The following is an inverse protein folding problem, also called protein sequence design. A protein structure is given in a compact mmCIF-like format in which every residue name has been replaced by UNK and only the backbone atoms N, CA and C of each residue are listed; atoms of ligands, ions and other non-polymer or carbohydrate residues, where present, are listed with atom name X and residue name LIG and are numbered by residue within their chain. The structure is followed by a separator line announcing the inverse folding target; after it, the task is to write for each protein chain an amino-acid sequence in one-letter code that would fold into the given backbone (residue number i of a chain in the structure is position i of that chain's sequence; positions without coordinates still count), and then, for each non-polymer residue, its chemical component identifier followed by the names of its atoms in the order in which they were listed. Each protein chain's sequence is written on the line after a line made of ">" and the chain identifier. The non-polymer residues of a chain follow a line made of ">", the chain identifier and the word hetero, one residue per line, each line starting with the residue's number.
data_IF_335039247057
#
_entry.id   IF_335039247057
#
_cell.length_a   1.000
_cell.length_b   1.000
_cell.length_c   1.000
_cell.angle_alpha   90.00
_cell.angle_beta   90.00
_cell.angle_gamma   90.00
#
_symmetry.space_group_name_H-M   'P 1'
#
loop_
_entity.id
_entity.type
_entity.pdbx_description
1 polymer ?
#
# COMPACT_ATOMS: atom_id res chain seq x y z
N UNK A 1 16.96 13.88 -3.15
CA UNK A 1 16.98 15.48 -3.63
C UNK A 1 16.53 16.18 -1.75
N UNK A 2 15.27 16.73 -1.89
CA UNK A 2 15.02 17.17 -0.69
C UNK A 2 15.18 16.57 0.39
N UNK A 3 14.83 15.02 0.96
CA UNK A 3 15.14 14.15 1.73
C UNK A 3 17.05 14.15 2.25
N UNK A 4 17.90 14.35 1.07
CA UNK A 4 19.32 14.64 1.24
C UNK A 4 19.53 15.72 1.35
N UNK A 5 18.97 16.76 1.16
CA UNK A 5 18.89 18.67 1.73
C UNK A 5 19.15 18.40 2.81
N UNK A 6 17.77 17.76 3.79
CA UNK A 6 17.25 18.22 5.42
C UNK A 6 18.28 17.02 6.15
N UNK A 7 18.86 16.39 5.19
CA UNK A 7 20.15 15.23 6.18
C UNK A 7 21.17 16.18 6.36
N UNK A 8 21.26 17.18 5.21
CA UNK A 8 23.10 18.13 4.95
C UNK A 8 22.79 19.23 6.33
N UNK A 9 21.58 19.42 6.29
CA UNK A 9 21.23 20.60 7.26
C UNK A 9 20.82 20.32 8.55
N UNK A 10 21.43 18.74 9.39
CA UNK A 10 21.30 18.43 10.51
C UNK A 10 22.41 19.08 10.80
N UNK A 11 23.98 19.71 10.79
CA UNK A 11 24.89 20.31 11.45
C UNK A 11 24.03 22.00 11.64
N UNK A 12 22.68 22.34 11.34
CA UNK A 12 22.15 23.79 11.57
C UNK A 12 21.33 23.93 12.54
N UNK A 13 21.08 22.74 13.03
CA UNK A 13 19.85 22.29 14.03
C UNK A 13 19.45 23.49 15.08
N UNK A 14 20.22 24.19 14.90
CA UNK A 14 20.09 25.13 16.29
C UNK A 14 19.31 27.27 15.56
N UNK A 15 19.72 26.94 14.21
CA UNK A 15 18.86 27.85 13.45
C UNK A 15 17.49 27.95 13.09
N UNK A 16 16.84 28.86 14.27
CA UNK A 16 15.32 28.86 14.20
C UNK A 16 14.31 28.68 12.58
N UNK A 17 15.13 29.28 11.47
CA UNK A 17 14.76 29.47 10.20
C UNK A 17 14.26 27.70 9.84
N UNK A 18 15.67 27.28 10.35
CA UNK A 18 16.10 25.75 9.47
C UNK A 18 15.07 24.83 10.23
N UNK A 19 14.57 24.48 11.32
CA UNK A 19 13.98 24.41 12.10
C UNK A 19 11.92 23.96 11.68
N UNK A 20 11.77 25.61 11.56
CA UNK A 20 10.98 26.01 11.04
C UNK A 20 10.06 25.11 9.60
N UNK A 21 11.55 25.22 8.69
CA UNK A 21 11.13 25.15 6.97
C UNK A 21 11.59 23.28 7.64
N UNK A 22 12.19 22.31 8.28
CA UNK A 22 11.79 21.41 8.72
C UNK A 22 10.79 20.61 9.08
N UNK A 23 10.05 21.49 10.08
CA UNK A 23 8.59 21.30 10.23
C UNK A 23 7.87 21.30 9.34
N UNK A 24 7.62 22.30 8.65
CA UNK A 24 7.00 22.07 7.21
C UNK A 24 7.12 21.18 6.32
N UNK A 25 8.36 20.59 6.00
CA UNK A 25 8.88 19.72 5.51
C UNK A 25 8.19 18.32 5.78
N UNK A 26 8.25 17.93 7.36
CA UNK A 26 7.43 17.10 7.79
C UNK A 26 6.16 17.25 7.64
N UNK A 27 5.71 18.29 7.82
CA UNK A 27 4.24 18.12 7.38
C UNK A 27 3.56 17.92 6.04
N UNK A 28 4.54 18.73 5.21
CA UNK A 28 4.03 18.31 3.79
C UNK A 28 3.65 16.77 3.57
N UNK A 29 4.87 16.28 3.78
CA UNK A 29 4.94 15.16 3.82
C UNK A 29 3.82 13.96 4.32
N UNK A 30 3.59 14.13 5.68
CA UNK A 30 2.18 14.04 6.37
C UNK A 30 1.42 13.84 5.74
N UNK A 31 0.87 14.98 4.97
CA UNK A 31 -0.45 15.71 4.20
C UNK A 31 -0.26 14.76 3.07
N UNK A 32 0.80 14.50 2.47
CA UNK A 32 0.95 13.61 1.16
C UNK A 32 0.35 12.17 1.18
N UNK A 33 1.58 11.55 2.42
CA UNK A 33 0.61 10.61 3.12
C UNK A 33 -0.64 10.13 3.56
N UNK A 34 -1.31 11.19 3.77
CA UNK A 34 -2.60 10.58 4.80
C UNK A 34 -3.62 10.84 2.82
N UNK A 35 -2.99 11.57 2.09
CA UNK A 35 -3.86 11.47 0.93
C UNK A 35 -4.10 10.81 -0.02
N UNK A 36 -2.76 10.02 -0.02
CA UNK A 36 -2.73 8.52 -0.88
C UNK A 36 -3.39 7.48 -0.31
N UNK A 37 -3.30 7.19 1.55
CA UNK A 37 -3.93 6.86 1.78
C UNK A 37 -5.32 6.96 1.78
N UNK A 38 -5.76 7.71 2.18
CA UNK A 38 -7.34 7.83 1.65
C UNK A 38 -8.06 7.65 0.27
N UNK A 39 -7.18 7.92 -0.81
CA UNK A 39 -7.16 7.86 -2.05
C UNK A 39 -6.75 5.92 -2.64
N UNK A 40 -6.03 5.44 -1.40
CA UNK A 40 -5.99 3.50 -1.96
C UNK A 40 -7.83 3.12 -0.72
N UNK A 41 -8.10 3.39 0.08
CA UNK A 41 -8.92 3.47 0.90
C UNK A 41 -10.17 3.47 0.15
N UNK A 42 -10.41 4.28 -0.46
CA UNK A 42 -11.49 4.50 -1.36
C UNK A 42 -11.62 3.25 -2.66
N UNK A 43 -10.35 2.66 -3.27
CA UNK A 43 -10.44 1.60 -3.96
C UNK A 43 -11.59 0.91 -3.65
N UNK A 44 -12.31 0.83 -5.17
CA UNK A 44 -13.39 -0.85 -4.73
C UNK A 44 -14.16 0.04 -4.29
N UNK A 45 -14.77 0.89 -4.21
CA UNK A 45 -16.35 1.72 -3.27
C UNK A 45 -16.97 2.65 -4.51
N UNK A 46 -16.43 2.60 -5.70
CA UNK A 46 -16.68 3.89 -6.23
C UNK A 46 -17.58 2.82 -8.00
N UNK A 47 -18.31 4.04 -8.71
CA UNK A 47 -19.09 3.36 -9.69
C UNK A 47 -18.17 2.89 -11.07
N UNK A 48 -18.34 1.68 -11.40
CA UNK A 48 -17.74 1.53 -13.09
C UNK A 48 -16.86 2.31 -13.54
N UNK A 49 -17.48 3.93 -14.43
CA UNK A 49 -16.98 4.42 -15.17
C UNK A 49 -15.91 5.61 -14.44
N UNK A 50 -16.15 5.84 -12.88
CA UNK A 50 -14.94 6.41 -12.32
C UNK A 50 -13.52 5.25 -11.98
N UNK A 51 -13.81 4.25 -12.18
CA UNK A 51 -12.55 3.06 -12.00
C UNK A 51 -11.43 3.57 -12.72
N UNK A 52 -11.38 4.06 -14.14
CA UNK A 52 -10.35 3.86 -15.07
C UNK A 52 -9.53 5.35 -14.83
N UNK A 53 -10.44 6.39 -14.43
CA UNK A 53 -9.29 7.69 -13.98
C UNK A 53 -8.50 7.71 -12.38
N UNK A 54 -9.65 7.23 -11.35
CA UNK A 54 -8.85 6.18 -10.52
C UNK A 54 -8.03 5.47 -9.89
N UNK A 55 -7.76 4.36 -11.03
CA UNK A 55 -6.59 3.61 -11.33
C UNK A 55 -5.56 4.38 -12.06
N UNK A 56 -5.58 5.36 -12.61
CA UNK A 56 -4.31 6.39 -13.28
C UNK A 56 -4.01 7.12 -11.89
N UNK A 57 -4.77 7.59 -11.11
CA UNK A 57 -4.28 8.64 -10.36
C UNK A 57 -3.75 8.25 -8.60
N UNK A 58 -4.35 6.40 -8.69
CA UNK A 58 -3.53 5.63 -7.56
C UNK A 58 -2.16 5.34 -8.41
N UNK A 59 -1.72 5.09 -9.47
CA UNK A 59 -0.63 4.83 -10.56
C UNK A 59 0.31 6.14 -9.86
N UNK A 60 -0.09 7.28 -9.99
CA UNK A 60 0.54 8.45 -9.95
C UNK A 60 0.36 8.36 -8.71
N UNK A 61 -0.55 8.29 -7.52
CA UNK A 61 0.18 8.70 -5.86
C UNK A 61 1.38 7.26 -5.51
N UNK A 62 1.46 6.24 -6.23
CA UNK A 62 2.35 5.50 -6.20
C UNK A 62 3.72 6.15 -5.99
N UNK A 63 4.14 6.75 -7.01
CA UNK A 63 5.23 8.11 -7.55
C UNK A 63 5.49 8.60 -6.21
N UNK A 64 4.19 9.47 -5.70
CA UNK A 64 4.59 10.04 -4.43
C UNK A 64 5.15 9.20 -3.24
N UNK A 65 4.20 8.19 -2.83
CA UNK A 65 5.14 7.22 -2.22
C UNK A 65 6.17 7.32 -1.88
N UNK A 66 7.11 6.57 -3.47
CA UNK A 66 8.49 6.88 -3.58
C UNK A 66 9.28 7.85 -3.63
N UNK A 67 8.80 9.04 -3.39
CA UNK A 67 9.67 10.30 -3.63
C UNK A 67 9.20 10.42 -1.94
N UNK A 68 8.82 10.00 -0.63
CA UNK A 68 8.37 10.31 0.33
C UNK A 68 9.47 9.15 1.14
N UNK A 69 9.04 8.36 2.15
CA UNK A 69 10.30 7.34 2.73
C UNK A 69 9.94 5.72 2.54
N UNK A 70 10.80 4.99 2.57
CA UNK A 70 10.95 3.71 2.15
C UNK A 70 10.12 2.84 3.30
N UNK A 71 9.21 3.19 4.54
CA UNK A 71 8.60 3.40 5.66
C UNK A 71 7.04 3.37 5.03
N UNK A 72 6.83 4.58 4.42
CA UNK A 72 5.44 4.89 3.84
C UNK A 72 5.27 3.75 2.74
N UNK A 73 5.72 3.20 1.95
CA UNK A 73 5.65 2.33 0.85
C UNK A 73 5.38 0.78 1.70
N UNK A 74 6.06 0.65 2.52
CA UNK A 74 5.79 -0.81 3.05
C UNK A 74 4.49 -0.77 3.97
N UNK A 75 4.32 0.22 4.79
CA UNK A 75 3.06 0.72 5.30
C UNK A 75 1.73 0.47 4.40
N UNK A 76 1.65 1.15 3.01
CA UNK A 76 0.74 1.55 2.55
C UNK A 76 0.64 -0.19 1.57
N UNK A 77 1.61 -0.73 1.07
CA UNK A 77 1.67 -2.05 1.06
C UNK A 77 0.78 -3.21 2.07
N UNK A 78 1.26 -2.96 3.08
CA UNK A 78 0.75 -4.24 3.89
C UNK A 78 -0.19 -3.52 4.37
N UNK A 79 -0.96 -2.38 4.32
CA UNK A 79 -2.37 -1.63 4.70
C UNK A 79 -3.27 -2.35 3.49
N UNK A 80 -3.23 -2.33 2.19
CA UNK A 80 -3.43 -2.78 1.13
C UNK A 80 -3.70 -4.45 1.19
N UNK A 81 -2.80 -5.17 1.35
CA UNK A 81 -2.42 -6.76 1.67
C UNK A 81 -3.45 -7.09 2.31
N UNK A 82 -3.58 -6.38 4.19
CA UNK A 82 -4.40 -6.75 4.90
C UNK A 82 -5.84 -6.32 4.19
N UNK A 83 -6.26 -5.68 3.92
CA UNK A 83 -7.41 -5.02 3.15
C UNK A 83 -8.33 -6.30 2.00
N UNK A 84 -7.14 -6.74 1.06
CA UNK A 84 -7.30 -7.84 0.56
C UNK A 84 -7.84 -8.81 1.04
N UNK A 85 -6.67 -9.50 1.92
CA UNK A 85 -7.21 -10.78 3.22
C UNK A 85 -7.96 -10.55 3.92
N UNK A 86 -8.59 -9.37 4.24
CA UNK A 86 -10.18 -9.77 4.78
C UNK A 86 -10.94 -10.56 5.01
N UNK A 87 -11.47 -10.53 3.65
CA UNK A 87 -12.05 -11.50 2.61
C UNK A 87 -11.68 -13.13 2.71
N UNK A 88 -10.63 -13.00 2.34
CA UNK A 88 -10.62 -14.72 3.06
C UNK A 88 -10.14 -14.79 4.52
N UNK A 89 -9.69 -14.50 5.11
CA UNK A 89 -9.94 -14.41 6.60
C UNK A 89 -11.48 -14.90 7.04
N UNK A 90 -12.72 -13.77 6.10
CA UNK A 90 -14.38 -13.64 6.09
C UNK A 90 -14.26 -15.47 5.99
N UNK A 91 -14.29 -15.77 5.10
CA UNK A 91 -14.45 -17.33 3.97
C UNK A 91 -13.81 -18.18 4.67
N UNK A 92 -12.01 -18.50 5.75
CA UNK A 92 -11.79 -19.54 5.74
C UNK A 92 -11.96 -19.41 7.75
N UNK A 93 -11.85 -18.10 7.89
CA UNK A 93 -12.06 -18.22 9.48
C UNK A 93 -12.92 -19.35 10.15
N UNK A 94 -12.74 -20.15 10.59
CA UNK A 94 -13.39 -21.51 11.44
C UNK A 94 -12.80 -22.76 11.35
N UNK A 95 -12.77 -23.43 12.22
CA UNK A 95 -11.41 -24.83 13.06
C UNK A 95 -11.94 -25.92 11.41
N UNK A 96 -13.43 -25.59 10.35
CA UNK A 96 -13.42 -26.82 9.75
C UNK A 96 -12.56 -26.36 8.00
N UNK A 97 -12.70 -24.98 8.11
CA UNK A 97 -11.78 -24.46 6.72
C UNK A 97 -10.72 -24.10 6.57
N UNK A 98 -10.03 -24.28 7.77
CA UNK A 98 -8.54 -24.73 8.33
C UNK A 98 -7.90 -25.44 8.12
N UNK A 99 -8.93 -26.35 7.94
CA UNK A 99 -8.60 -28.10 7.61
C UNK A 99 -7.80 -28.10 6.48
N UNK A 100 -6.51 -28.98 6.94
CA UNK A 100 -5.18 -29.54 6.26
C UNK A 100 -5.99 -30.05 4.24
N UNK A 101 -6.90 -30.32 4.60
CA UNK A 101 -7.45 -30.92 3.27
C UNK A 101 -8.34 -29.70 2.48
N UNK A 102 -8.42 -28.89 3.31
CA UNK A 102 -8.99 -27.02 2.78
C UNK A 102 -7.74 -26.44 1.54
N UNK A 103 -6.74 -26.80 2.12
CA UNK A 103 -5.45 -26.11 1.53
C UNK A 103 -6.20 -26.21 -0.06
N UNK A 104 -5.93 -26.77 -1.16
CA UNK A 104 -6.40 -26.50 -2.19
C UNK A 104 -7.68 -25.57 -2.62
N UNK A 105 -8.08 -25.17 -1.86
CA UNK A 105 -9.52 -24.45 -1.58
C UNK A 105 -9.01 -23.10 -1.32
N UNK A 106 -7.81 -22.78 -0.72
CA UNK A 106 -7.19 -21.86 -0.27
C UNK A 106 -6.09 -21.28 -0.88
N UNK A 107 -5.42 -22.19 -1.91
CA UNK A 107 -4.80 -22.02 -3.18
C UNK A 107 -5.66 -21.38 -4.45
N UNK A 108 -6.63 -22.07 -4.17
CA UNK A 108 -7.15 -21.48 -5.56
C UNK A 108 -7.87 -20.29 -5.62
N UNK A 109 -8.01 -19.74 -3.94
CA UNK A 109 -8.89 -18.59 -3.77
C UNK A 109 -7.74 -17.60 -4.12
N UNK A 110 -6.78 -17.64 -3.41
CA UNK A 110 -5.39 -16.70 -4.02
C UNK A 110 -5.51 -16.59 -4.99
N UNK A 111 -5.30 -17.85 -6.19
CA UNK A 111 -4.91 -17.57 -7.28
C UNK A 111 -6.06 -17.08 -7.97
N UNK A 112 -7.12 -17.34 -7.97
CA UNK A 112 -8.31 -16.79 -8.70
C UNK A 112 -8.25 -15.13 -8.05
N UNK A 113 -8.13 -14.61 -6.67
CA UNK A 113 -7.68 -13.12 -6.23
C UNK A 113 -7.15 -12.19 -7.23
N UNK A 114 -5.65 -13.39 -7.59
CA UNK A 114 -4.29 -12.35 -8.27
C UNK A 114 -4.99 -12.71 -10.12
N UNK A 115 -5.95 -12.88 -10.56
CA UNK A 115 -6.18 -13.29 -12.10
C UNK A 115 -7.42 -11.79 -12.04
N UNK A 116 -8.27 -11.71 -10.80
CA UNK A 116 -9.66 -11.30 -11.47
C UNK A 116 -9.52 -9.74 -10.90
N UNK A 117 -7.86 -9.32 -10.51
CA UNK A 117 -7.69 -8.18 -9.65
C UNK A 117 -6.79 -7.48 -10.87
N UNK A 118 -6.22 -8.07 -12.11
CA UNK A 118 -4.68 -8.20 -13.08
C UNK A 118 -5.24 -6.22 -13.17
N UNK A 119 -5.76 -5.37 -13.10
CA UNK A 119 -5.63 -4.04 -13.38
C UNK A 119 -5.36 -3.26 -12.39
N UNK A 120 -6.03 -3.84 -10.90
CA UNK A 120 -5.38 -3.46 -9.73
C UNK A 120 -4.03 -3.62 -9.25
N UNK A 121 -3.48 -4.82 -9.76
CA UNK A 121 -2.15 -5.14 -9.81
C UNK A 121 -1.33 -4.21 -10.37
N UNK A 122 -1.56 -3.37 -11.24
CA UNK A 122 -1.02 -3.01 -12.47
C UNK A 122 -0.92 -1.39 -11.62
N UNK A 123 -1.63 -1.11 -10.86
CA UNK A 123 -1.62 0.69 -9.98
C UNK A 123 -0.31 0.56 -9.48
N UNK A 124 0.23 -0.86 -9.04
CA UNK A 124 1.61 -0.97 -8.47
C UNK A 124 2.73 -0.94 -9.26
N UNK A 125 3.79 0.02 -9.07
CA UNK A 125 5.18 0.12 -9.58
C UNK A 125 5.46 -1.62 -9.27
N UNK A 126 6.46 -2.05 -10.82
CA UNK A 126 6.66 -4.16 -10.52
C UNK A 126 7.81 -4.46 -9.71
N UNK A 127 8.58 -3.00 -9.04
CA UNK A 127 9.73 -2.66 -8.35
C UNK A 127 8.98 -3.38 -6.51
N UNK A 128 7.76 -2.76 -6.67
CA UNK A 128 7.26 -2.73 -5.32
C UNK A 128 6.50 -4.62 -5.08
N UNK A 129 6.99 -5.39 -6.42
CA UNK A 129 6.75 -6.67 -5.66
C UNK A 129 5.17 -7.40 -5.17
N UNK A 130 3.78 -6.29 -5.05
CA UNK A 130 2.62 -6.07 -3.99
C UNK A 130 2.01 -7.39 -4.18
N UNK A 131 2.06 -8.10 -5.12
CA UNK A 131 1.08 -9.38 -5.61
C UNK A 131 2.37 -11.07 -4.90
N UNK A 132 3.41 -10.35 -5.17
CA UNK A 132 4.32 -11.35 -4.19
C UNK A 132 4.18 -11.36 -2.78
N UNK A 133 4.18 -10.35 -2.64
CA UNK A 133 4.21 -9.35 -0.80
C UNK A 133 2.84 -9.94 -0.37
N UNK A 134 1.78 -10.15 -1.57
CA UNK A 134 0.32 -10.65 -1.28
C UNK A 134 0.17 -12.38 -0.53
N UNK A 135 0.74 -13.15 -1.73
CA UNK A 135 1.07 -14.00 -1.40
C UNK A 135 1.85 -14.88 -0.04
N UNK A 136 3.72 -14.12 0.31
CA UNK A 136 3.91 -14.28 1.62
C UNK A 136 2.98 -13.92 2.86
N UNK A 137 1.85 -13.03 2.63
CA UNK A 137 1.32 -12.56 3.91
C UNK A 137 0.45 -13.60 3.63
N UNK A 138 -0.43 -13.72 2.85
CA UNK A 138 -1.48 -15.45 2.71
C UNK A 138 -0.80 -16.28 3.44
N UNK A 139 0.31 -16.47 2.83
CA UNK A 139 0.64 -17.90 3.56
C UNK A 139 1.21 -17.96 5.25
N UNK A 140 1.27 -16.57 5.98
CA UNK A 140 1.70 -16.39 7.17
C UNK A 140 0.36 -16.94 7.95
N UNK A 141 -0.93 -16.85 7.22
CA UNK A 141 -2.01 -17.12 7.43
C UNK A 141 -2.89 -18.62 7.54
N UNK A 142 -1.81 -19.41 6.54
CA UNK A 142 -2.22 -20.26 5.97
C UNK A 142 -2.20 -21.48 7.14
#
# INVERSE_FOLDING_TARGET
>A
AVNQLCSHFEAYRDFQKITDLREKFKNIKQILKSHVFSDFSSLGTGKETEEGNLLQQLSDACLVVDALEPSVREELVKTFCNRELTSYQQIFEGAELAKLDKTERRYAWIKRRLRTNEEIWKIFPSSWHVPYLLCIQFCKMT
#
